data_IF_560429047621
#
_entry.id   IF_560429047621
#
_cell.length_a   1.000
_cell.length_b   1.000
_cell.length_c   1.000
_cell.angle_alpha   90.00
_cell.angle_beta   90.00
_cell.angle_gamma   90.00
#
_symmetry.space_group_name_H-M   'P 1'
#
loop_
_entity.id
_entity.type
_entity.pdbx_description
1 polymer ?
#
# COMPACT_ATOMS: atom_id res chain seq x y z
N UNK A 1 -18.53 1.73 -62.50
CA UNK A 1 -18.27 1.63 -61.36
C UNK A 1 -17.07 2.85 -60.43
N UNK A 2 -15.96 1.82 -60.49
CA UNK A 2 -14.68 1.85 -59.90
C UNK A 2 -14.35 3.38 -60.05
N UNK A 3 -14.74 4.07 -61.56
CA UNK A 3 -14.45 5.54 -61.74
C UNK A 3 -15.30 6.36 -61.19
N UNK A 4 -16.41 5.86 -60.50
CA UNK A 4 -17.55 6.72 -59.58
C UNK A 4 -16.61 7.11 -58.36
N UNK A 5 -16.41 5.56 -57.97
CA UNK A 5 -15.69 5.17 -56.82
C UNK A 5 -14.97 6.67 -56.23
N UNK A 6 -13.48 6.35 -57.68
CA UNK A 6 -12.31 7.12 -57.26
C UNK A 6 -13.24 8.70 -57.42
N UNK A 7 -13.67 9.07 -57.87
CA UNK A 7 -14.52 10.53 -58.19
C UNK A 7 -14.97 10.90 -57.30
N UNK A 8 -15.64 10.27 -56.33
CA UNK A 8 -16.48 10.54 -55.21
C UNK A 8 -15.69 10.56 -54.22
N UNK A 9 -14.51 10.20 -53.83
CA UNK A 9 -13.65 9.71 -52.80
C UNK A 9 -12.69 11.38 -53.29
N UNK A 10 -12.66 11.50 -54.49
CA UNK A 10 -11.67 12.74 -54.90
C UNK A 10 -12.39 14.22 -54.72
N UNK A 11 -13.73 14.05 -54.02
CA UNK A 11 -14.86 14.79 -54.18
C UNK A 11 -14.81 15.42 -52.70
N UNK A 12 -14.69 14.33 -52.02
CA UNK A 12 -14.68 14.41 -50.41
C UNK A 12 -14.00 15.63 -49.77
N UNK A 13 -12.47 15.72 -50.25
CA UNK A 13 -11.23 16.35 -50.30
C UNK A 13 -11.72 17.98 -50.84
N UNK A 14 -12.65 18.00 -51.17
CA UNK A 14 -13.45 19.60 -51.54
C UNK A 14 -14.25 19.97 -50.92
N UNK A 15 -14.02 21.42 -50.08
CA UNK A 15 -14.65 21.86 -49.37
C UNK A 15 -16.28 22.59 -49.52
N UNK A 16 -17.37 21.35 -49.71
CA UNK A 16 -18.76 21.39 -49.92
C UNK A 16 -19.32 21.77 -48.81
N UNK A 17 -20.92 22.04 -48.97
CA UNK A 17 -21.99 22.20 -48.00
C UNK A 17 -22.60 21.09 -47.57
N UNK A 18 -22.80 20.57 -46.35
CA UNK A 18 -23.11 19.76 -45.61
C UNK A 18 -24.32 18.81 -46.36
N UNK A 19 -25.21 19.56 -46.87
CA UNK A 19 -26.32 18.36 -47.88
C UNK A 19 -25.36 17.69 -49.15
N UNK A 20 -25.16 18.00 -49.34
CA UNK A 20 -23.93 17.55 -50.91
C UNK A 20 -22.76 16.49 -50.22
N UNK A 21 -22.80 16.71 -49.65
CA UNK A 21 -21.56 15.84 -48.16
C UNK A 21 -23.00 15.01 -47.59
N UNK A 22 -23.76 14.85 -47.49
CA UNK A 22 -24.48 13.79 -47.14
C UNK A 22 -24.90 13.20 -48.00
N UNK A 23 -25.29 13.63 -49.25
CA UNK A 23 -25.72 12.89 -50.40
C UNK A 23 -24.05 12.04 -51.07
N UNK A 24 -23.06 12.81 -51.17
CA UNK A 24 -22.11 11.55 -51.50
C UNK A 24 -21.34 10.94 -50.70
N UNK A 25 -21.65 11.06 -49.23
CA UNK A 25 -20.98 9.75 -48.14
C UNK A 25 -22.30 8.72 -48.11
N UNK A 26 -23.58 8.91 -48.39
CA UNK A 26 -24.43 8.27 -48.59
C UNK A 26 -24.20 7.18 -49.84
N UNK A 27 -24.11 8.00 -51.04
CA UNK A 27 -24.17 7.32 -52.31
C UNK A 27 -22.85 6.55 -52.24
N UNK A 28 -21.39 6.66 -51.65
CA UNK A 28 -20.51 6.47 -51.52
C UNK A 28 -21.01 4.78 -50.78
N UNK A 29 -21.45 4.92 -49.49
CA UNK A 29 -21.90 3.48 -48.88
C UNK A 29 -23.14 2.57 -49.36
N UNK A 30 -23.84 3.08 -50.12
CA UNK A 30 -24.45 2.33 -51.24
C UNK A 30 -23.67 1.60 -52.47
N UNK A 31 -22.58 2.35 -52.93
CA UNK A 31 -21.67 1.46 -54.22
C UNK A 31 -20.43 1.13 -53.16
N UNK A 32 -20.37 0.88 -52.27
CA UNK A 32 -19.33 0.16 -51.87
C UNK A 32 -20.21 -1.17 -51.18
N UNK A 33 -21.80 -0.74 -50.65
CA UNK A 33 -22.17 -1.96 -50.49
C UNK A 33 -22.44 -2.99 -51.48
N UNK A 34 -22.56 -2.74 -52.72
CA UNK A 34 -22.91 -3.03 -54.14
C UNK A 34 -21.82 -3.57 -54.61
N UNK A 35 -20.63 -3.10 -53.92
CA UNK A 35 -19.09 -4.17 -54.71
C UNK A 35 -18.71 -5.03 -53.31
N UNK A 36 -19.20 -5.16 -52.18
CA UNK A 36 -18.94 -5.91 -51.65
C UNK A 36 -17.35 -5.84 -50.69
N UNK A 37 -17.16 -4.56 -50.80
CA UNK A 37 -15.95 -4.47 -49.81
C UNK A 37 -16.39 -3.72 -48.35
N UNK A 38 -16.48 -4.72 -47.69
CA UNK A 38 -16.49 -4.89 -46.10
C UNK A 38 -15.63 -3.95 -45.60
N UNK A 39 -14.13 -4.21 -46.06
CA UNK A 39 -13.36 -3.41 -44.85
C UNK A 39 -13.00 -2.08 -45.37
N UNK A 40 -13.56 -2.05 -46.60
CA UNK A 40 -13.60 -0.51 -47.22
C UNK A 40 -14.86 0.22 -46.61
N UNK A 41 -15.90 -0.60 -46.22
CA UNK A 41 -17.12 -0.06 -45.48
C UNK A 41 -16.72 0.31 -44.49
N UNK A 42 -16.23 -0.39 -43.59
CA UNK A 42 -15.79 -0.54 -41.73
C UNK A 42 -14.70 0.98 -41.88
N UNK A 43 -14.26 0.81 -42.35
CA UNK A 43 -13.25 2.00 -42.37
C UNK A 43 -13.82 3.16 -43.11
N UNK A 44 -14.28 2.90 -43.93
CA UNK A 44 -15.28 4.02 -44.05
C UNK A 44 -16.08 4.53 -43.45
N UNK A 45 -16.80 3.92 -42.58
CA UNK A 45 -17.88 4.26 -41.67
C UNK A 45 -17.63 4.48 -40.45
N UNK A 46 -16.13 3.89 -40.06
CA UNK A 46 -14.96 4.59 -39.05
C UNK A 46 -14.42 6.27 -39.39
N UNK A 47 -14.62 6.26 -40.38
CA UNK A 47 -14.13 7.85 -40.76
C UNK A 47 -15.11 9.06 -40.44
N UNK A 48 -14.46 10.10 -40.66
CA UNK A 48 -15.71 11.35 -40.16
C UNK A 48 -16.91 11.27 -41.37
N UNK A 49 -17.49 10.92 -41.62
CA UNK A 49 -19.01 10.98 -42.38
C UNK A 49 -20.53 11.91 -42.34
N UNK A 50 -20.42 12.48 -43.28
CA UNK A 50 -21.95 12.90 -43.29
C UNK A 50 -23.36 11.92 -43.50
N UNK A 51 -22.69 10.56 -43.76
CA UNK A 51 -24.35 9.49 -44.06
C UNK A 51 -25.58 9.67 -43.53
N UNK A 52 -26.43 9.94 -43.93
CA UNK A 52 -27.96 9.43 -43.43
C UNK A 52 -28.50 7.57 -43.21
N UNK A 53 -28.30 8.18 -41.74
CA UNK A 53 -28.25 6.99 -41.13
C UNK A 53 -29.94 6.27 -41.27
N UNK A 54 -31.02 6.87 -41.43
CA UNK A 54 -32.11 6.87 -42.07
C UNK A 54 -32.40 5.64 -43.32
N UNK A 55 -31.35 5.88 -44.07
CA UNK A 55 -31.29 5.14 -45.48
C UNK A 55 -30.25 4.44 -45.64
N UNK A 56 -29.40 3.99 -44.61
CA UNK A 56 -28.48 3.43 -44.55
C UNK A 56 -28.94 2.17 -43.75
N UNK A 57 -29.63 2.38 -42.66
CA UNK A 57 -29.77 1.47 -41.65
C UNK A 57 -30.67 -0.17 -42.21
N UNK A 58 -31.85 0.38 -42.95
CA UNK A 58 -32.44 -0.82 -43.68
C UNK A 58 -31.77 -1.68 -45.08
N UNK A 59 -30.96 -1.35 -45.57
CA UNK A 59 -30.08 -1.52 -46.34
C UNK A 59 -29.17 -2.51 -45.95
N UNK A 60 -28.10 -1.84 -44.84
CA UNK A 60 -27.30 -2.47 -44.15
C UNK A 60 -27.86 -3.70 -42.92
N UNK A 61 -29.27 -3.30 -42.48
CA UNK A 61 -29.67 -4.93 -42.01
C UNK A 61 -30.52 -5.97 -42.95
N UNK A 62 -30.24 -5.57 -44.05
CA UNK A 62 -31.07 -6.62 -45.17
C UNK A 62 -29.56 -7.35 -45.79
N UNK A 63 -28.53 -6.70 -45.65
CA UNK A 63 -26.94 -6.87 -46.28
C UNK A 63 -26.32 -7.74 -44.92
N UNK A 64 -26.75 -7.51 -44.03
CA UNK A 64 -26.19 -8.54 -42.85
C UNK A 64 -25.05 -7.60 -42.32
N UNK A 65 -24.42 -6.80 -42.76
CA UNK A 65 -23.23 -6.03 -42.45
C UNK A 65 -23.20 -4.94 -41.42
N UNK A 66 -23.81 -5.46 -40.15
CA UNK A 66 -24.39 -4.97 -38.43
C UNK A 66 -22.70 -4.18 -38.22
N UNK A 67 -21.67 -4.80 -38.39
CA UNK A 67 -20.26 -4.24 -38.04
C UNK A 67 -20.47 -2.77 -38.87
N UNK A 68 -20.40 -2.31 -39.48
CA UNK A 68 -20.35 -0.61 -40.33
C UNK A 68 -21.85 -0.11 -39.81
N UNK A 69 -22.82 -0.75 -39.84
CA UNK A 69 -23.78 0.00 -39.27
C UNK A 69 -23.40 0.50 -37.96
N UNK A 70 -23.09 -0.20 -36.80
CA UNK A 70 -22.23 0.16 -35.63
C UNK A 70 -21.68 1.10 -35.44
N UNK A 71 -20.52 1.31 -36.02
CA UNK A 71 -19.35 2.16 -36.51
C UNK A 71 -20.65 3.30 -37.22
N UNK A 72 -21.20 3.11 -37.83
CA UNK A 72 -22.24 4.64 -38.02
C UNK A 72 -22.77 5.37 -37.57
N UNK A 73 -23.61 4.25 -36.48
CA UNK A 73 -24.21 4.98 -35.14
C UNK A 73 -23.12 5.65 -34.10
N UNK A 74 -21.99 5.34 -34.25
CA UNK A 74 -20.80 5.55 -33.42
C UNK A 74 -20.34 6.90 -34.25
N UNK A 75 -20.44 7.36 -35.40
CA UNK A 75 -19.68 8.55 -35.76
C UNK A 75 -20.80 9.57 -36.06
N UNK A 76 -22.09 9.05 -35.65
CA UNK A 76 -23.30 10.33 -35.28
C UNK A 76 -23.77 10.57 -33.94
N UNK A 77 -23.16 9.78 -33.26
CA UNK A 77 -23.22 9.96 -31.50
C UNK A 77 -24.47 9.10 -31.18
N UNK A 78 -25.13 8.46 -31.88
CA UNK A 78 -26.65 7.27 -31.27
C UNK A 78 -25.76 6.46 -30.73
N UNK A 79 -25.15 6.30 -29.32
CA UNK A 79 -24.08 5.30 -28.56
C UNK A 79 -25.00 4.35 -27.96
N UNK A 80 -26.64 4.34 -27.44
CA UNK A 80 -27.64 3.44 -27.72
C UNK A 80 -27.60 2.74 -28.99
N UNK A 81 -27.89 2.68 -29.63
CA UNK A 81 -27.96 2.15 -30.76
C UNK A 81 -27.45 1.31 -31.61
N UNK A 82 -25.73 1.95 -31.61
CA UNK A 82 -24.77 0.92 -31.83
C UNK A 82 -24.18 -0.13 -30.75
N UNK A 83 -24.71 0.20 -29.58
CA UNK A 83 -24.32 -0.39 -28.60
C UNK A 83 -25.59 -1.84 -28.56
N UNK A 84 -26.68 -1.55 -29.18
CA UNK A 84 -27.71 -2.35 -29.22
C UNK A 84 -27.34 -3.21 -30.45
N UNK A 85 -26.73 -2.90 -31.20
CA UNK A 85 -26.03 -3.31 -32.73
C UNK A 85 -25.07 -4.50 -32.16
N UNK A 86 -24.20 -3.77 -31.57
CA UNK A 86 -23.16 -4.66 -30.77
C UNK A 86 -23.57 -5.71 -30.15
N UNK A 87 -24.68 -5.33 -29.14
CA UNK A 87 -25.10 -6.77 -28.59
C UNK A 87 -25.56 -7.87 -29.69
N UNK A 88 -26.61 -7.27 -30.39
CA UNK A 88 -27.12 -8.78 -31.27
C UNK A 88 -26.06 -8.88 -31.91
N UNK A 89 -24.60 -8.34 -32.47
CA UNK A 89 -23.91 -9.18 -33.13
C UNK A 89 -23.35 -10.55 -31.97
N UNK A 90 -23.21 -10.00 -30.45
CA UNK A 90 -22.20 -10.63 -29.67
C UNK A 90 -23.10 -11.69 -29.20
N UNK A 91 -24.41 -11.28 -28.55
CA UNK A 91 -25.25 -12.73 -28.43
C UNK A 91 -26.34 -12.85 -29.53
N UNK A 92 -26.11 -14.26 -30.25
CA UNK A 92 -27.25 -14.96 -30.43
C UNK A 92 -28.18 -16.07 -29.56
N UNK A 93 -28.97 -15.11 -28.65
CA UNK A 93 -29.74 -16.04 -27.56
C UNK A 93 -30.69 -15.15 -27.30
N UNK A 94 -31.80 -15.37 -27.83
CA UNK A 94 -33.24 -15.85 -27.41
C UNK A 94 -33.88 -14.05 -27.52
N UNK A 95 -34.96 -14.24 -28.38
CA UNK A 95 -36.19 -14.06 -28.89
C UNK A 95 -36.89 -12.82 -29.74
N UNK A 96 -37.85 -13.03 -30.86
CA UNK A 96 -38.97 -11.85 -31.34
C UNK A 96 -38.15 -11.45 -32.54
N UNK A 97 -39.09 -11.17 -33.93
CA UNK A 97 -39.12 -10.78 -34.98
C UNK A 97 -38.47 -11.66 -36.11
N UNK A 98 -39.07 -11.36 -37.45
CA UNK A 98 -39.66 -12.86 -37.50
C UNK A 98 -38.55 -13.66 -39.02
N UNK A 99 -38.53 -14.49 -39.27
CA UNK A 99 -38.69 -15.92 -39.87
C UNK A 99 -38.17 -15.35 -41.32
N UNK A 100 -38.01 -14.01 -41.50
CA UNK A 100 -37.25 -14.03 -43.06
C UNK A 100 -35.74 -13.81 -43.22
N UNK A 101 -35.40 -13.52 -41.60
CA UNK A 101 -34.22 -13.14 -41.52
C UNK A 101 -33.03 -14.40 -41.54
N UNK A 102 -33.84 -16.08 -41.50
CA UNK A 102 -32.56 -16.99 -41.08
C UNK A 102 -32.27 -17.18 -42.15
N UNK A 103 -32.68 -17.34 -43.47
CA UNK A 103 -32.51 -17.58 -44.81
C UNK A 103 -31.20 -17.15 -45.18
N UNK A 104 -30.41 -16.68 -45.00
CA UNK A 104 -28.92 -15.97 -45.45
C UNK A 104 -27.36 -16.63 -44.49
N UNK A 105 -27.37 -17.22 -42.91
CA UNK A 105 -26.00 -18.10 -42.94
C UNK A 105 -26.71 -19.23 -42.64
N UNK A 106 -26.70 -20.35 -43.68
CA UNK A 106 -26.46 -21.37 -43.68
C UNK A 106 -25.52 -21.92 -44.78
N UNK A 107 -24.02 -22.04 -44.02
CA UNK A 107 -22.70 -22.24 -44.88
C UNK A 107 -21.91 -21.00 -44.30
N UNK A 108 -21.19 -22.23 -43.39
CA UNK A 108 -20.29 -23.43 -43.19
C UNK A 108 -19.89 -24.08 -41.64
N UNK A 109 -20.02 -24.77 -41.49
CA UNK A 109 -19.69 -25.71 -40.13
C UNK A 109 -18.24 -25.48 -40.29
N UNK A 110 -17.56 -24.49 -39.88
CA UNK A 110 -15.75 -24.76 -39.38
C UNK A 110 -15.43 -23.92 -38.46
N UNK A 111 -14.61 -24.14 -37.54
CA UNK A 111 -13.64 -23.10 -36.80
C UNK A 111 -14.88 -22.11 -35.54
N UNK A 112 -14.88 -22.87 -34.53
CA UNK A 112 -15.26 -21.88 -33.15
C UNK A 112 -14.76 -21.12 -32.51
N UNK A 113 -13.55 -21.32 -33.13
CA UNK A 113 -12.57 -19.95 -32.92
C UNK A 113 -12.77 -18.83 -33.64
N UNK A 114 -13.39 -18.69 -34.88
CA UNK A 114 -13.52 -17.66 -35.66
C UNK A 114 -15.01 -17.26 -34.92
N UNK A 115 -15.65 -17.57 -34.54
CA UNK A 115 -17.06 -17.37 -33.94
C UNK A 115 -16.65 -16.34 -32.30
N UNK A 116 -15.79 -16.88 -32.03
CA UNK A 116 -15.44 -16.41 -30.84
C UNK A 116 -14.84 -15.38 -31.17
N UNK A 117 -13.39 -15.04 -32.16
CA UNK A 117 -12.63 -14.25 -32.57
C UNK A 117 -13.95 -12.85 -32.62
N UNK A 118 -15.02 -13.09 -33.57
CA UNK A 118 -16.15 -11.98 -33.87
C UNK A 118 -16.80 -11.24 -32.87
N UNK A 119 -16.89 -12.53 -31.51
CA UNK A 119 -17.55 -11.91 -30.73
C UNK A 119 -17.08 -11.19 -29.54
N UNK A 120 -15.60 -11.66 -29.78
CA UNK A 120 -14.56 -10.84 -28.91
C UNK A 120 -14.27 -9.35 -29.34
N UNK A 121 -14.18 -9.52 -30.60
CA UNK A 121 -13.94 -8.40 -31.49
C UNK A 121 -15.13 -7.02 -31.44
N UNK A 122 -16.35 -7.87 -31.25
CA UNK A 122 -17.55 -7.16 -31.06
C UNK A 122 -17.90 -6.48 -29.80
N UNK A 123 -17.60 -7.38 -28.94
CA UNK A 123 -17.12 -6.66 -27.22
C UNK A 123 -15.77 -5.99 -27.21
N UNK A 124 -15.00 -5.81 -27.42
CA UNK A 124 -13.52 -5.03 -28.07
C UNK A 124 -14.30 -3.29 -28.45
N UNK A 125 -14.91 -3.24 -29.36
CA UNK A 125 -15.24 -2.52 -29.99
C UNK A 125 -16.11 -1.67 -29.27
N UNK A 126 -17.63 -2.74 -28.45
CA UNK A 126 -18.57 -2.11 -27.29
C UNK A 126 -17.77 -1.77 -26.00
N UNK A 127 -16.63 -2.17 -25.67
CA UNK A 127 -15.50 -1.74 -24.24
C UNK A 127 -15.24 -0.41 -24.95
N UNK A 128 -14.40 0.08 -26.04
CA UNK A 128 -13.89 1.13 -26.52
C UNK A 128 -15.53 2.33 -26.30
N UNK A 129 -16.76 2.14 -26.91
CA UNK A 129 -17.37 2.94 -26.39
C UNK A 129 -17.97 2.80 -25.45
N UNK A 130 -17.82 1.73 -24.06
CA UNK A 130 -18.19 1.92 -23.13
C UNK A 130 -17.58 2.61 -22.04
N UNK A 131 -16.12 2.56 -21.91
CA UNK A 131 -15.19 3.37 -21.88
C UNK A 131 -15.17 4.95 -21.86
N UNK A 132 -15.28 5.27 -22.78
CA UNK A 132 -15.98 6.23 -23.16
C UNK A 132 -16.94 7.19 -22.78
N UNK A 133 -17.96 6.49 -22.74
CA UNK A 133 -19.69 6.93 -22.26
C UNK A 133 -19.72 6.87 -20.52
N UNK A 134 -20.37 8.29 -20.41
CA UNK A 134 -20.50 8.50 -19.20
C UNK A 134 -21.78 8.15 -18.18
N UNK A 135 -22.70 7.47 -19.24
CA UNK A 135 -24.03 7.06 -18.95
C UNK A 135 -24.25 5.74 -17.58
N UNK A 136 -24.52 6.19 -16.75
CA UNK A 136 -24.53 4.69 -15.84
C UNK A 136 -25.54 3.67 -16.03
N UNK A 137 -26.58 4.14 -16.60
CA UNK A 137 -27.60 3.18 -17.00
C UNK A 137 -27.07 1.99 -18.33
N UNK A 138 -26.33 2.76 -19.22
CA UNK A 138 -25.59 2.45 -20.58
C UNK A 138 -25.18 1.13 -20.18
N UNK A 139 -23.97 1.29 -19.55
CA UNK A 139 -23.04 0.58 -19.07
C UNK A 139 -23.64 -0.42 -18.42
N UNK A 140 -24.17 0.03 -16.97
CA UNK A 140 -24.66 -1.74 -16.61
C UNK A 140 -25.55 -2.69 -17.16
N UNK A 141 -26.39 -2.07 -18.04
CA UNK A 141 -27.45 -2.80 -18.62
C UNK A 141 -26.69 -3.24 -19.77
N UNK A 142 -25.21 -2.81 -20.29
CA UNK A 142 -24.72 -3.53 -21.48
C UNK A 142 -23.42 -4.47 -20.95
N UNK A 143 -23.08 -4.03 -19.35
CA UNK A 143 -22.42 -5.09 -18.71
C UNK A 143 -22.61 -6.29 -18.62
N UNK A 144 -23.59 -6.92 -18.19
CA UNK A 144 -24.19 -7.75 -18.69
C UNK A 144 -24.15 -8.96 -19.43
N UNK A 145 -24.17 -8.48 -20.61
CA UNK A 145 -23.99 -9.32 -21.83
C UNK A 145 -22.22 -9.18 -22.50
N UNK A 146 -21.56 -8.49 -21.93
CA UNK A 146 -20.30 -8.19 -21.88
C UNK A 146 -19.70 -9.43 -20.89
N UNK A 147 -19.98 -9.66 -19.48
CA UNK A 147 -19.93 -10.31 -18.83
C UNK A 147 -19.64 -11.87 -19.34
N UNK A 148 -20.97 -12.30 -19.62
CA UNK A 148 -21.02 -13.41 -20.65
C UNK A 148 -20.27 -14.27 -21.50
N UNK A 149 -19.61 -12.76 -22.58
CA UNK A 149 -18.71 -13.12 -23.41
C UNK A 149 -17.30 -13.20 -22.62
N UNK A 150 -16.86 -12.01 -22.10
CA UNK A 150 -15.61 -11.88 -21.21
C UNK A 150 -15.35 -11.09 -20.35
N UNK A 151 -14.81 -12.15 -19.37
CA UNK A 151 -14.64 -11.38 -17.83
C UNK A 151 -13.62 -10.25 -18.11
N UNK A 152 -12.40 -10.34 -18.92
CA UNK A 152 -11.53 -9.25 -19.18
C UNK A 152 -12.05 -8.18 -19.41
N UNK A 153 -12.53 -8.30 -20.48
CA UNK A 153 -12.88 -6.88 -21.30
C UNK A 153 -13.98 -5.97 -19.95
N UNK A 154 -15.13 -6.56 -19.30
CA UNK A 154 -15.66 -6.52 -18.52
C UNK A 154 -14.93 -5.60 -17.37
N UNK A 155 -13.96 -6.16 -16.95
CA UNK A 155 -12.47 -5.27 -15.51
C UNK A 155 -12.36 -3.96 -16.89
N UNK A 156 -12.02 -4.18 -17.77
CA UNK A 156 -11.40 -3.00 -18.55
C UNK A 156 -12.44 -1.66 -19.07
N UNK A 157 -13.38 -2.29 -19.30
CA UNK A 157 -14.75 -1.42 -19.03
C UNK A 157 -15.12 -0.45 -17.75
N UNK A 158 -15.13 -1.33 -16.77
CA UNK A 158 -15.37 -1.06 -15.49
C UNK A 158 -13.90 -0.32 -14.77
N UNK A 159 -12.73 -0.36 -15.32
CA UNK A 159 -11.36 -0.04 -14.58
C UNK A 159 -11.19 1.57 -15.63
N UNK A 160 -12.13 1.75 -16.23
CA UNK A 160 -11.67 2.47 -17.10
C UNK A 160 -11.37 3.98 -16.80
N UNK A 161 -10.26 4.54 -17.05
CA UNK A 161 -10.47 6.15 -15.96
C UNK A 161 -10.27 7.25 -17.18
N UNK A 162 -11.12 6.48 -18.43
CA UNK A 162 -11.49 8.00 -18.98
C UNK A 162 -12.79 8.77 -19.16
N UNK A 163 -13.51 8.16 -18.16
CA UNK A 163 -15.17 8.82 -17.85
C UNK A 163 -14.62 10.25 -17.15
N UNK A 164 -15.54 10.78 -17.57
CA UNK A 164 -15.56 12.36 -16.65
C UNK A 164 -16.12 12.06 -15.44
N UNK A 165 -16.98 11.61 -15.18
CA UNK A 165 -17.61 10.94 -14.20
C UNK A 165 -17.41 9.45 -13.95
N UNK A 166 -16.97 9.25 -12.78
CA UNK A 166 -16.92 7.68 -12.31
C UNK A 166 -18.31 7.11 -12.16
N UNK A 167 -18.51 6.25 -11.96
CA UNK A 167 -19.57 5.97 -11.39
C UNK A 167 -19.51 5.21 -10.36
N UNK A 168 -20.41 5.21 -9.55
CA UNK A 168 -20.35 4.82 -7.90
C UNK A 168 -20.28 3.35 -7.74
N UNK A 169 -19.27 3.02 -7.26
CA UNK A 169 -18.54 1.74 -7.17
C UNK A 169 -19.48 0.71 -6.82
N UNK A 170 -20.39 0.97 -5.18
CA UNK A 170 -22.01 0.60 -4.86
C UNK A 170 -23.17 0.06 -5.62
N UNK A 171 -23.07 0.83 -6.45
CA UNK A 171 -24.22 0.49 -7.48
C UNK A 171 -23.32 -0.38 -8.73
N UNK A 172 -22.25 -0.24 -9.04
CA UNK A 172 -21.64 -1.51 -9.55
C UNK A 172 -21.72 -2.77 -9.14
N UNK A 173 -21.39 -2.47 -7.67
CA UNK A 173 -21.08 -4.07 -6.71
C UNK A 173 -22.71 -4.31 -6.49
N UNK A 174 -23.50 -3.73 -6.75
CA UNK A 174 -25.14 -4.41 -6.56
C UNK A 174 -25.31 -4.65 -7.30
N UNK A 175 -25.32 -4.36 -8.68
CA UNK A 175 -25.42 -4.85 -10.01
C UNK A 175 -24.54 -6.79 -11.00
N UNK A 176 -23.26 -6.30 -10.33
CA UNK A 176 -22.37 -7.36 -10.17
C UNK A 176 -23.20 -9.00 -9.38
N UNK A 177 -23.50 -10.10 -9.98
CA UNK A 177 -23.83 -10.88 -9.44
C UNK A 177 -22.48 -11.54 -8.58
N UNK A 178 -23.42 -12.30 -7.39
CA UNK A 178 -22.42 -12.81 -6.29
C UNK A 178 -21.89 -13.72 -6.99
N UNK A 179 -22.17 -14.21 -8.37
CA UNK A 179 -21.45 -15.97 -8.95
C UNK A 179 -20.14 -15.56 -9.04
N UNK A 180 -19.91 -14.13 -9.77
CA UNK A 180 -18.65 -13.57 -10.31
C UNK A 180 -17.33 -12.87 -9.58
N UNK A 181 -17.47 -13.84 -9.31
CA UNK A 181 -16.54 -13.60 -7.81
C UNK A 181 -14.77 -12.93 -8.21
N UNK A 182 -14.55 -13.27 -9.76
CA UNK A 182 -13.09 -12.81 -10.24
C UNK A 182 -13.44 -11.69 -10.75
N UNK A 183 -14.21 -11.39 -11.60
CA UNK A 183 -14.63 -9.52 -12.15
C UNK A 183 -14.75 -8.71 -10.54
N UNK A 184 -15.48 -8.99 -9.47
CA UNK A 184 -15.75 -8.50 -8.28
C UNK A 184 -14.76 -7.74 -7.68
N UNK A 185 -13.63 -9.18 -7.52
CA UNK A 185 -11.83 -9.26 -7.03
C UNK A 185 -11.57 -7.98 -7.88
N UNK A 186 -11.07 -8.33 -9.15
CA UNK A 186 -10.46 -7.05 -9.98
C UNK A 186 -10.88 -5.64 -10.09
N UNK A 187 -12.51 -5.53 -10.00
CA UNK A 187 -12.51 -4.08 -9.87
C UNK A 187 -12.66 -3.47 -8.62
N UNK A 188 -12.72 -4.27 -7.20
CA UNK A 188 -11.84 -3.95 -5.65
C UNK A 188 -10.72 -3.86 -6.00
N UNK A 189 -9.92 -4.47 -6.30
CA UNK A 189 -8.58 -4.37 -6.68
C UNK A 189 -7.84 -3.25 -7.24
N UNK A 190 -8.95 -2.82 -8.58
CA UNK A 190 -8.45 -1.57 -9.22
C UNK A 190 -8.95 -0.14 -8.22
N UNK A 191 -9.83 -0.49 -7.39
CA UNK A 191 -10.73 0.56 -6.71
C UNK A 191 -9.78 1.39 -5.82
N UNK A 192 -9.07 0.17 -5.18
CA UNK A 192 -7.89 -0.01 -4.22
C UNK A 192 -6.48 0.93 -4.95
N UNK A 193 -6.25 -0.05 -5.86
CA UNK A 193 -5.10 0.61 -6.17
C UNK A 193 -4.94 1.89 -7.14
N UNK A 194 -5.90 1.82 -7.57
CA UNK A 194 -5.53 2.89 -9.18
C UNK A 194 -6.37 4.07 -8.38
N UNK A 195 -7.52 3.78 -7.66
CA UNK A 195 -8.13 4.80 -7.23
C UNK A 195 -7.52 5.69 -5.85
N UNK A 196 -7.21 5.12 -4.93
CA UNK A 196 -6.83 4.66 -3.82
C UNK A 196 -8.25 5.11 -2.41
N UNK A 197 -9.11 4.65 -2.69
CA UNK A 197 -9.68 4.98 -1.74
C UNK A 197 -9.86 4.24 -0.62
N UNK A 198 -10.08 5.35 0.59
CA UNK A 198 -10.21 4.87 1.60
C UNK A 198 -11.20 3.65 2.39
N UNK A 199 -11.60 3.65 1.84
CA UNK A 199 -13.57 3.28 2.59
C UNK A 199 -13.10 1.57 2.59
N UNK A 200 -13.36 1.72 4.18
CA UNK A 200 -13.27 0.44 5.41
C UNK A 200 -14.08 -0.35 4.29
N UNK A 201 -15.31 -0.37 3.95
CA UNK A 201 -16.07 -1.19 3.37
C UNK A 201 -15.91 -1.87 2.07
N UNK A 202 -14.83 -1.58 1.17
CA UNK A 202 -14.56 -1.92 0.20
C UNK A 202 -13.29 -2.89 0.21
N UNK A 203 -12.43 -2.33 1.21
CA UNK A 203 -11.33 -3.01 2.16
C UNK A 203 -12.05 -4.63 1.72
N UNK A 204 -12.79 -4.26 2.91
CA UNK A 204 -13.50 -5.57 4.10
C UNK A 204 -14.04 -6.46 3.14
N UNK A 205 -14.69 -6.19 2.04
CA UNK A 205 -15.50 -7.00 0.90
C UNK A 205 -14.32 -7.67 0.17
N UNK A 206 -13.34 -7.14 -0.10
CA UNK A 206 -12.21 -7.57 -1.24
C UNK A 206 -11.70 -8.48 -0.32
N UNK A 207 -11.33 -7.96 0.61
CA UNK A 207 -10.41 -9.36 1.81
C UNK A 207 -11.96 -10.67 2.32
N UNK A 208 -12.91 -10.43 2.22
CA UNK A 208 -13.87 -11.44 2.51
C UNK A 208 -14.28 -12.25 0.91
N UNK A 209 -13.81 -11.98 -0.07
CA UNK A 209 -14.00 -12.35 -1.50
C UNK A 209 -12.79 -13.30 -1.79
N UNK A 210 -11.47 -12.50 -1.28
CA UNK A 210 -10.24 -13.55 -1.17
C UNK A 210 -10.47 -14.94 -0.64
N UNK A 211 -10.62 -14.17 0.66
CA UNK A 211 -10.58 -15.56 1.55
C UNK A 211 -11.91 -16.71 1.33
N UNK A 212 -13.20 -16.19 0.98
CA UNK A 212 -14.22 -17.61 0.76
C UNK A 212 -13.16 -17.88 -1.25
N UNK A 213 -12.63 -17.33 -2.23
CA UNK A 213 -11.93 -17.96 -3.27
C UNK A 213 -10.32 -18.90 -2.64
N UNK A 214 -10.08 -18.33 -1.76
CA UNK A 214 -9.18 -19.19 -0.90
C UNK A 214 -9.46 -20.33 -0.46
N UNK A 215 -10.82 -20.44 0.30
CA UNK A 215 -11.37 -21.73 0.69
C UNK A 215 -11.77 -22.64 -0.04
N UNK A 216 -12.91 -22.02 -1.05
CA UNK A 216 -12.59 -22.82 -2.27
C UNK A 216 -11.86 -23.45 -3.28
N UNK A 217 -10.75 -22.92 -3.12
CA UNK A 217 -9.42 -23.43 -3.82
C UNK A 217 -8.98 -24.55 -3.15
N UNK A 218 -9.11 -24.86 -1.70
CA UNK A 218 -8.52 -25.89 -1.08
C UNK A 218 -9.45 -26.76 -0.73
N UNK A 219 -11.41 -26.66 -0.75
CA UNK A 219 -12.13 -27.78 -1.04
C UNK A 219 -11.77 -28.27 -1.93
N UNK A 220 -11.66 -27.82 -3.00
CA UNK A 220 -11.72 -28.58 -4.45
C UNK A 220 -10.18 -29.45 -4.41
N UNK A 221 -9.26 -28.76 -3.85
CA UNK A 221 -8.33 -29.88 -3.71
C UNK A 221 -8.08 -31.47 -3.19
N UNK A 222 -9.06 -31.23 -1.64
CA UNK A 222 -9.28 -32.10 -1.24
C UNK A 222 -10.60 -32.57 -1.90
N UNK A 223 -11.34 -32.72 -2.56
CA UNK A 223 -12.04 -33.55 -3.49
C UNK A 223 -11.58 -34.35 -4.28
N UNK A 224 -10.13 -33.81 -4.83
CA UNK A 224 -9.67 -34.61 -5.90
C UNK A 224 -8.28 -35.44 -5.31
N UNK A 225 -8.65 -35.90 -3.87
CA UNK A 225 -8.09 -36.93 -3.39
C UNK A 225 -7.34 -38.31 -3.44
N UNK A 226 -8.11 -38.85 -5.02
CA UNK A 226 -7.84 -40.63 -5.34
C UNK A 226 -7.37 -40.90 -6.19
N UNK A 227 -6.80 -39.88 -7.29
CA UNK A 227 -5.81 -40.57 -8.70
C UNK A 227 -4.61 -39.47 -8.35
N UNK A 228 -3.76 -40.65 -8.20
CA UNK A 228 -2.01 -40.01 -7.32
C UNK A 228 -1.38 -38.93 -9.14
N UNK A 229 -1.37 -38.87 -9.87
CA UNK A 229 -0.87 -38.44 -10.90
C UNK A 229 -0.37 -37.09 -11.74
N UNK A 230 -1.16 -36.00 -11.17
CA UNK A 230 -1.58 -34.55 -12.10
C UNK A 230 -0.95 -33.53 -10.74
N UNK A 231 -0.24 -33.80 -9.77
CA UNK A 231 -0.06 -33.23 -8.31
C UNK A 231 1.42 -32.11 -8.66
N UNK A 232 1.51 -31.90 -9.99
CA UNK A 232 2.76 -30.54 -10.52
C UNK A 232 2.43 -29.58 -11.23
N UNK A 233 1.12 -29.26 -11.31
CA UNK A 233 0.69 -28.40 -12.07
C UNK A 233 -0.52 -27.24 -11.17
N UNK A 234 -1.11 -28.13 -10.63
CA UNK A 234 -2.15 -27.62 -9.69
C UNK A 234 -1.94 -26.93 -8.30
N UNK A 235 -0.99 -27.14 -8.03
CA UNK A 235 -0.09 -26.47 -6.89
C UNK A 235 -0.20 -24.45 -6.49
N UNK A 236 -0.14 -24.37 -8.36
CA UNK A 236 0.06 -22.99 -8.38
C UNK A 236 -1.28 -22.13 -8.34
N UNK A 237 -2.42 -22.37 -8.29
CA UNK A 237 -3.52 -21.48 -8.11
C UNK A 237 -4.03 -21.75 -6.73
N UNK A 238 -3.95 -22.34 -5.71
CA UNK A 238 -4.29 -22.39 -4.57
C UNK A 238 -2.96 -21.83 -3.87
N UNK A 239 -2.31 -21.83 -4.22
CA UNK A 239 -0.99 -21.04 -3.75
C UNK A 239 -1.08 -19.63 -3.78
N UNK A 240 -1.40 -19.40 -5.02
CA UNK A 240 -1.68 -18.09 -5.70
C UNK A 240 -2.89 -17.36 -5.08
N UNK A 241 -3.70 -17.33 -4.79
CA UNK A 241 -5.01 -17.16 -4.48
C UNK A 241 -4.55 -16.84 -2.83
N UNK A 242 -4.01 -17.48 -2.52
CA UNK A 242 -3.38 -17.24 -0.85
C UNK A 242 -2.45 -16.43 -0.53
N UNK A 243 -1.45 -16.26 -1.69
CA UNK A 243 -0.62 -15.63 -1.59
C UNK A 243 -1.15 -13.77 -1.95
N UNK A 244 -1.92 -13.74 -3.06
CA UNK A 244 -2.47 -13.05 -3.07
C UNK A 244 -3.75 -12.29 -1.79
N UNK A 245 -4.25 -12.73 -1.17
CA UNK A 245 -4.66 -12.45 -0.11
C UNK A 245 -3.67 -12.28 0.84
N UNK A 246 -2.41 -12.79 1.25
CA UNK A 246 -1.72 -11.87 2.30
C UNK A 246 -0.94 -11.03 1.84
N UNK A 247 -0.28 -10.56 0.40
CA UNK A 247 -0.33 -9.36 0.56
C UNK A 247 -1.17 -8.41 0.30
N UNK A 248 -2.53 -8.35 0.16
CA UNK A 248 -3.44 -7.75 0.29
C UNK A 248 -3.71 -7.23 1.69
N UNK A 249 -3.46 -8.76 2.72
CA UNK A 249 -3.30 -8.03 4.39
C UNK A 249 -2.13 -7.63 5.14
N UNK A 250 -1.21 -7.72 4.19
CA UNK A 250 -0.02 -7.07 4.38
C UNK A 250 -0.33 -5.20 3.97
N UNK A 251 -0.56 -5.18 2.97
CA UNK A 251 -0.81 -3.95 2.19
C UNK A 251 -1.36 -2.92 2.78
N UNK A 252 -2.82 -3.21 2.81
CA UNK A 252 -3.94 -2.78 3.16
C UNK A 252 -3.79 -2.36 5.03
N UNK A 253 -4.60 -1.50 5.34
CA UNK A 253 -5.04 -1.61 6.94
C UNK A 253 -6.30 -0.60 7.15
N UNK A 254 -6.88 -0.45 6.17
CA UNK A 254 -8.25 -0.03 6.28
C UNK A 254 -9.44 -1.16 6.09
N UNK A 255 -9.05 -2.33 6.08
CA UNK A 255 -10.33 -3.45 6.16
C UNK A 255 -11.15 -3.58 7.46
N UNK A 256 -12.15 -4.21 7.72
CA UNK A 256 -12.15 -4.37 9.00
C UNK A 256 -11.86 -5.99 9.54
N UNK A 257 -10.89 -6.25 10.39
CA UNK A 257 -9.95 -7.88 10.80
C UNK A 257 -10.57 -8.68 11.02
N UNK A 258 -12.21 -8.28 11.90
CA UNK A 258 -12.94 -9.02 12.69
C UNK A 258 -13.84 -9.77 12.14
N UNK A 259 -14.36 -9.04 10.86
CA UNK A 259 -15.27 -10.12 9.82
C UNK A 259 -14.52 -10.75 9.18
N UNK A 260 -13.46 -10.32 8.82
CA UNK A 260 -12.60 -11.61 8.15
C UNK A 260 -11.97 -12.85 8.76
N UNK A 261 -11.55 -12.18 10.09
CA UNK A 261 -11.23 -13.87 10.93
C UNK A 261 -12.82 -14.18 10.98
N UNK A 262 -13.84 -13.84 11.11
CA UNK A 262 -15.02 -14.92 12.23
C UNK A 262 -14.96 -15.84 11.01
N UNK A 263 -14.43 -15.78 9.57
CA UNK A 263 -14.69 -16.38 8.27
C UNK A 263 -13.84 -17.50 8.17
N UNK A 264 -12.15 -17.07 9.03
CA UNK A 264 -11.36 -17.88 8.49
C UNK A 264 -10.69 -18.47 9.77
N UNK A 265 -11.61 -18.58 10.79
CA UNK A 265 -11.26 -19.13 12.37
C UNK A 265 -11.37 -21.05 11.87
N UNK A 266 -12.21 -20.96 11.36
CA UNK A 266 -12.38 -22.74 11.19
C UNK A 266 -11.20 -23.16 9.95
N UNK A 267 -10.66 -22.51 9.47
CA UNK A 267 -9.64 -23.04 8.59
C UNK A 267 -7.89 -22.84 8.71
N UNK A 268 -7.60 -23.79 7.65
CA UNK A 268 -6.36 -23.67 8.06
C UNK A 268 -4.91 -22.84 7.35
N UNK A 269 -5.61 -21.33 7.68
CA UNK A 269 -5.12 -19.88 7.27
C UNK A 269 -4.13 -19.87 8.62
N UNK A 270 -3.40 -20.34 9.25
CA UNK A 270 -2.79 -19.65 10.36
C UNK A 270 -1.79 -18.30 10.06
N UNK A 271 -1.14 -18.20 9.16
CA UNK A 271 -0.31 -16.95 8.41
C UNK A 271 -1.49 -16.21 8.22
N UNK A 272 -2.12 -16.04 7.94
CA UNK A 272 -3.54 -14.91 7.44
C UNK A 272 -3.85 -14.85 8.79
N UNK A 273 -4.31 -15.85 9.74
CA UNK A 273 -4.86 -15.28 11.11
C UNK A 273 -3.82 -14.40 11.99
N UNK A 274 -2.26 -14.90 11.76
CA UNK A 274 -1.87 -14.28 12.93
C UNK A 274 -1.07 -12.95 12.03
N UNK A 275 -1.88 -12.25 10.79
CA UNK A 275 -1.72 -11.30 10.38
C UNK A 275 -3.23 -10.37 10.61
N UNK A 276 -4.04 -10.93 11.01
CA UNK A 276 -5.18 -10.08 11.28
C UNK A 276 -5.57 -9.99 12.67
N UNK A 277 -4.67 -10.81 13.47
CA UNK A 277 -4.87 -11.05 15.34
C UNK A 277 -3.59 -9.74 15.41
N UNK A 278 -2.51 -9.70 14.42
CA UNK A 278 -1.68 -8.44 14.65
C UNK A 278 -2.43 -7.39 14.48
N UNK A 279 -2.74 -6.98 13.52
CA UNK A 279 -3.98 -5.89 13.46
C UNK A 279 -5.02 -5.33 14.41
N UNK A 280 -5.30 -6.66 15.41
CA UNK A 280 -6.18 -6.49 16.06
C UNK A 280 -5.27 -6.25 17.40
N UNK A 281 -4.35 -6.22 17.60
CA UNK A 281 -3.75 -6.09 18.67
C UNK A 281 -3.58 -7.16 19.60
N UNK A 282 -4.42 -8.51 18.99
CA UNK A 282 -3.57 -9.81 19.73
C UNK A 282 -2.94 -10.16 20.40
N UNK A 283 -2.09 -9.90 20.54
CA UNK A 283 -0.37 -10.39 20.97
C UNK A 283 -0.72 -12.01 21.52
N UNK A 284 -1.33 -12.33 22.38
CA UNK A 284 -1.24 -13.71 22.52
C UNK A 284 -1.42 -14.29 21.62
N UNK A 285 -2.23 -14.19 20.74
CA UNK A 285 -2.91 -15.07 19.57
C UNK A 285 -2.24 -15.08 18.72
N UNK A 286 -1.31 -13.73 18.39
CA UNK A 286 -0.41 -14.11 17.40
C UNK A 286 1.00 -14.58 17.45
N UNK A 287 1.41 -14.98 18.96
CA UNK A 287 2.62 -15.39 19.63
C UNK A 287 2.03 -16.95 19.74
N UNK A 288 0.77 -17.39 19.87
CA UNK A 288 0.11 -19.05 19.81
C UNK A 288 0.78 -19.23 18.43
N UNK A 289 -0.28 -18.37 17.64
CA UNK A 289 -0.06 -19.00 16.16
C UNK A 289 1.36 -19.13 15.73
N UNK A 290 1.78 -18.20 16.09
CA UNK A 290 3.26 -17.63 15.05
C UNK A 290 3.96 -19.24 15.94
N UNK A 291 4.16 -19.05 16.97
CA UNK A 291 5.12 -19.97 17.79
C UNK A 291 5.08 -21.36 18.33
N UNK A 292 3.64 -21.50 18.32
CA UNK A 292 2.74 -22.93 18.76
C UNK A 292 2.52 -23.34 17.26
N UNK A 293 2.01 -23.04 15.96
CA UNK A 293 0.99 -23.44 15.56
C UNK A 293 1.63 -23.32 14.04
N UNK A 294 2.70 -22.56 13.42
CA UNK A 294 3.68 -22.32 12.48
C UNK A 294 5.19 -22.82 13.16
N UNK A 295 5.67 -22.85 14.08
CA UNK A 295 6.59 -23.46 14.48
C UNK A 295 7.85 -22.20 13.85
N UNK A 296 7.25 -21.12 13.35
CA UNK A 296 8.20 -19.88 12.64
C UNK A 296 9.06 -18.76 13.79
N UNK A 297 9.83 -19.55 13.86
CA UNK A 297 10.91 -18.91 14.78
C UNK A 297 11.35 -17.42 15.05
N UNK A 298 11.58 -17.63 13.61
CA UNK A 298 12.27 -15.67 13.14
C UNK A 298 11.10 -15.19 12.96
N UNK A 299 10.09 -15.69 12.17
CA UNK A 299 8.41 -14.39 12.25
C UNK A 299 8.03 -14.17 13.80
N UNK A 300 8.48 -14.96 14.40
CA UNK A 300 8.04 -14.68 16.16
C UNK A 300 8.56 -13.50 16.32
N UNK A 301 10.32 -13.65 16.34
CA UNK A 301 11.45 -12.68 17.06
C UNK A 301 11.18 -11.18 15.73
N UNK A 302 10.78 -11.34 14.30
CA UNK A 302 10.41 -9.89 13.46
C UNK A 302 9.13 -9.47 14.26
N UNK A 303 8.09 -10.02 15.14
CA UNK A 303 7.06 -9.32 15.69
C UNK A 303 7.45 -8.68 16.97
N UNK A 304 8.14 -9.27 17.58
CA UNK A 304 8.66 -8.64 19.02
C UNK A 304 9.90 -7.41 18.77
N UNK A 305 10.31 -7.30 17.55
CA UNK A 305 11.10 -6.67 17.31
C UNK A 305 10.48 -5.07 16.89
N UNK A 306 9.52 -5.45 16.01
CA UNK A 306 8.26 -4.58 15.73
C UNK A 306 7.39 -3.65 16.72
N UNK A 307 7.33 -4.59 18.06
CA UNK A 307 7.15 -4.30 19.13
C UNK A 307 8.08 -3.26 20.24
N UNK A 308 8.74 -3.80 19.83
CA UNK A 308 10.25 -2.63 20.44
C UNK A 308 9.79 -3.15 22.56
N UNK A 309 9.00 -3.94 23.12
CA UNK A 309 9.27 -3.87 24.38
C UNK A 309 9.65 -5.36 25.12
N UNK A 310 10.41 -5.37 25.73
CA UNK A 310 10.96 -6.17 26.69
C UNK A 310 9.63 -7.30 27.14
N UNK A 311 8.62 -6.87 27.23
CA UNK A 311 7.72 -7.83 27.81
C UNK A 311 7.33 -9.04 27.00
N UNK A 312 7.08 -8.50 25.93
CA UNK A 312 6.68 -9.44 24.56
C UNK A 312 7.60 -10.54 24.36
N UNK A 313 9.23 -9.85 24.73
CA UNK A 313 9.96 -11.07 24.95
C UNK A 313 9.36 -12.27 25.48
N UNK A 314 9.26 -11.68 27.07
CA UNK A 314 9.39 -12.72 28.46
C UNK A 314 8.13 -13.29 27.97
N UNK A 315 6.78 -12.37 26.75
CA UNK A 315 5.71 -13.50 26.81
C UNK A 315 6.12 -14.63 25.68
N UNK A 316 6.52 -14.10 25.01
CA UNK A 316 7.04 -15.63 24.00
C UNK A 316 8.01 -16.36 24.37
N UNK A 317 8.92 -15.96 25.31
CA UNK A 317 9.64 -17.09 26.19
C UNK A 317 8.56 -17.70 27.26
N UNK A 318 8.11 -17.32 27.90
CA UNK A 318 6.64 -18.20 28.24
C UNK A 318 6.29 -18.86 28.04
N UNK A 319 5.78 -18.83 26.72
CA UNK A 319 5.27 -19.65 25.62
C UNK A 319 5.85 -20.70 24.89
N UNK A 320 7.54 -20.42 24.64
CA UNK A 320 8.10 -21.69 24.47
C UNK A 320 8.62 -22.61 25.74
N UNK A 321 8.70 -21.95 26.97
CA UNK A 321 8.49 -23.01 28.13
C UNK A 321 7.46 -23.57 28.47
N UNK A 322 6.18 -22.88 28.23
CA UNK A 322 4.88 -23.48 29.32
C UNK A 322 4.17 -23.48 27.88
N UNK A 323 4.10 -24.02 26.71
CA UNK A 323 2.84 -24.26 25.70
C UNK A 323 1.70 -24.72 26.14
N UNK A 324 0.53 -23.98 25.65
CA UNK A 324 -0.60 -24.04 26.77
C UNK A 324 -1.72 -25.34 25.88
N UNK A 325 -0.86 -26.27 24.51
CA UNK A 325 -1.61 -26.85 23.65
C UNK A 325 -1.35 -28.56 24.04
N UNK A 326 -0.60 -28.54 25.21
CA UNK A 326 -0.43 -30.01 25.65
C UNK A 326 1.43 -30.34 24.92
N UNK A 327 1.95 -29.62 23.99
CA UNK A 327 2.95 -29.66 23.59
C UNK A 327 4.33 -29.86 24.41
N UNK A 328 5.20 -30.58 24.20
CA UNK A 328 6.43 -30.56 24.92
C UNK A 328 7.49 -28.74 24.55
N UNK A 329 7.60 -28.74 25.63
CA UNK A 329 8.31 -27.50 26.13
C UNK A 329 9.68 -27.02 24.88
N UNK A 330 9.52 -25.95 24.40
CA UNK A 330 10.83 -26.09 23.16
C UNK A 330 11.71 -25.10 23.64
N UNK A 331 12.21 -26.23 23.96
CA UNK A 331 13.89 -25.90 24.70
C UNK A 331 14.57 -25.01 24.05
N UNK A 332 15.44 -25.76 22.71
CA UNK A 332 15.92 -24.95 21.77
C UNK A 332 15.44 -23.53 21.22
N UNK A 333 14.68 -22.84 20.65
CA UNK A 333 13.65 -21.98 21.11
C UNK A 333 14.09 -20.57 21.96
N UNK A 334 13.76 -21.45 22.84
CA UNK A 334 14.17 -20.16 23.99
C UNK A 334 15.02 -20.23 24.58
N UNK A 335 16.17 -21.21 24.73
CA UNK A 335 17.35 -20.81 24.09
C UNK A 335 17.79 -19.60 23.30
N UNK A 336 17.73 -19.69 22.31
CA UNK A 336 17.76 -18.94 21.20
C UNK A 336 17.22 -17.64 21.12
N UNK A 337 16.29 -17.34 22.05
CA UNK A 337 15.60 -16.12 22.20
C UNK A 337 16.23 -15.55 23.35
N UNK A 338 17.11 -16.34 23.94
CA UNK A 338 18.14 -15.47 25.51
C UNK A 338 19.47 -15.47 25.11
N UNK A 339 19.22 -16.32 24.05
CA UNK A 339 21.25 -15.82 23.71
C UNK A 339 21.39 -14.14 22.97
N UNK A 340 19.71 -14.07 21.62
CA UNK A 340 19.74 -12.93 21.30
C UNK A 340 19.46 -11.73 21.96
N UNK A 341 18.55 -11.44 22.87
CA UNK A 341 17.94 -10.81 23.91
C UNK A 341 17.75 -10.77 25.15
N UNK A 342 18.25 -11.77 25.76
CA UNK A 342 18.53 -12.44 27.27
C UNK A 342 19.22 -10.92 27.94
N UNK A 343 20.30 -9.87 27.54
CA UNK A 343 20.59 -8.46 28.00
C UNK A 343 19.61 -8.00 27.98
N UNK A 344 18.28 -7.60 27.71
CA UNK A 344 17.31 -6.70 27.59
C UNK A 344 16.32 -7.17 28.42
N UNK A 345 16.48 -8.64 28.66
CA UNK A 345 15.17 -8.92 29.49
C UNK A 345 15.23 -9.04 31.13
N UNK A 346 14.25 -8.58 32.33
CA UNK A 346 14.40 -8.78 33.19
C UNK A 346 14.83 -10.09 33.87
N UNK A 347 15.98 -10.38 34.35
CA UNK A 347 17.03 -11.28 34.70
C UNK A 347 16.11 -12.53 35.91
N UNK A 348 15.57 -11.55 36.59
CA UNK A 348 14.96 -12.35 38.02
C UNK A 348 13.17 -12.79 36.91
N UNK A 349 12.95 -12.42 36.62
CA UNK A 349 11.31 -12.97 35.44
C UNK A 349 11.85 -13.95 34.67
N UNK A 350 13.08 -14.07 34.10
CA UNK A 350 13.62 -14.70 32.94
C UNK A 350 13.68 -16.51 34.07
N UNK A 351 14.65 -16.06 35.10
CA UNK A 351 14.79 -17.60 36.42
C UNK A 351 13.39 -17.68 37.03
N UNK A 352 12.63 -17.08 37.43
CA UNK A 352 11.33 -17.31 37.70
C UNK A 352 10.46 -18.02 36.70
N UNK A 353 10.31 -17.33 35.43
CA UNK A 353 10.20 -18.50 33.62
C UNK A 353 10.47 -19.96 33.70
N UNK A 354 11.82 -20.11 33.73
CA UNK A 354 12.57 -21.23 33.68
C UNK A 354 11.98 -22.67 34.78
N UNK A 355 11.27 -23.15 33.87
CA UNK A 355 11.02 -24.22 35.01
C UNK A 355 11.79 -25.27 35.79
N UNK A 356 11.78 -25.69 36.63
CA UNK A 356 12.54 -26.44 37.24
C UNK A 356 13.30 -27.93 36.48
N UNK A 357 11.91 -28.28 35.34
CA UNK A 357 12.11 -29.21 34.65
C UNK A 357 13.11 -29.18 33.12
N UNK A 358 13.65 -27.67 32.97
CA UNK A 358 14.65 -26.98 31.82
C UNK A 358 16.30 -27.84 32.25
N UNK A 359 16.66 -28.57 31.27
CA UNK A 359 17.83 -29.49 31.56
C UNK A 359 18.89 -27.76 31.41
N UNK A 360 19.16 -27.42 32.43
CA UNK A 360 20.22 -26.47 32.52
C UNK A 360 21.41 -26.80 32.01
N UNK A 361 21.81 -27.39 31.47
CA UNK A 361 22.72 -27.42 30.31
C UNK A 361 22.51 -26.62 29.03
N UNK A 362 21.65 -26.51 28.27
CA UNK A 362 21.21 -25.99 27.25
C UNK A 362 21.42 -24.45 27.41
N UNK A 363 20.82 -24.25 28.86
CA UNK A 363 21.12 -22.66 29.63
C UNK A 363 21.96 -21.93 30.05
N UNK A 364 22.74 -22.86 30.30
CA UNK A 364 23.61 -22.62 31.15
C UNK A 364 24.79 -21.32 30.95
N UNK A 365 25.37 -21.58 29.50
CA UNK A 365 26.46 -20.64 28.88
C UNK A 365 25.86 -19.36 28.63
N UNK A 366 24.20 -19.08 28.09
CA UNK A 366 23.23 -18.13 27.91
C UNK A 366 22.77 -17.09 28.87
N UNK A 367 22.48 -17.87 30.05
CA UNK A 367 22.00 -17.70 31.51
C UNK A 367 23.55 -16.38 32.17
N UNK A 368 24.58 -17.72 31.98
CA UNK A 368 25.54 -17.12 32.78
C UNK A 368 26.64 -15.66 32.57
N UNK A 369 26.31 -16.11 30.64
CA UNK A 369 26.82 -14.60 29.92
C UNK A 369 25.49 -13.46 30.13
N UNK A 370 24.49 -13.85 30.30
CA UNK A 370 23.26 -12.68 31.06
C UNK A 370 23.73 -12.05 32.05
N UNK A 371 23.61 -13.18 33.11
CA UNK A 371 23.87 -12.67 34.45
C UNK A 371 25.51 -11.88 34.77
N UNK A 372 26.52 -11.86 34.08
CA UNK A 372 27.95 -11.54 33.78
C UNK A 372 27.69 -10.38 33.51
N UNK A 373 26.88 -9.97 32.52
CA UNK A 373 27.08 -8.60 31.83
C UNK A 373 25.61 -7.67 32.35
N UNK A 374 25.34 -8.29 33.09
CA UNK A 374 24.21 -7.15 34.33
C UNK A 374 25.03 -7.11 34.98
N UNK A 375 25.92 -7.86 35.81
CA UNK A 375 26.80 -7.22 36.81
C UNK A 375 28.03 -6.19 36.32
N UNK A 376 28.22 -6.46 35.02
CA UNK A 376 29.40 -5.82 34.37
C UNK A 376 28.84 -4.57 34.30
N UNK A 377 27.47 -4.08 33.51
CA UNK A 377 26.42 -3.20 33.29
C UNK A 377 26.43 -2.20 34.59
N UNK A 378 25.97 -3.11 36.26
CA UNK A 378 26.22 -2.20 37.38
C UNK A 378 27.30 -2.20 37.60
N UNK A 379 28.58 -2.03 37.78
CA UNK A 379 29.91 -1.84 38.09
C UNK A 379 30.37 -0.49 36.66
N UNK A 380 30.19 -0.81 35.95
CA UNK A 380 30.18 0.16 34.97
C UNK A 380 29.56 1.37 34.90
N UNK A 381 28.43 1.38 35.66
CA UNK A 381 27.21 2.40 36.24
C UNK A 381 27.56 3.03 37.54
N UNK A 382 27.99 2.05 38.10
CA UNK A 382 29.13 2.54 39.51
C UNK A 382 30.33 3.24 39.31
N UNK A 383 30.53 2.92 38.36
CA UNK A 383 32.27 3.85 37.99
C UNK A 383 31.95 5.53 37.56
N UNK A 384 30.91 5.20 36.40
CA UNK A 384 30.27 6.41 35.42
C UNK A 384 29.50 7.50 37.05
N UNK A 385 28.78 6.52 37.89
CA UNK A 385 28.26 7.78 38.95
C UNK A 385 29.27 8.08 39.91
N UNK A 386 30.61 7.29 40.12
CA UNK A 386 31.29 7.92 40.90
C UNK A 386 32.35 9.26 40.50
N UNK A 387 32.51 9.10 39.49
CA UNK A 387 33.23 9.90 38.02
C UNK A 387 32.52 11.18 38.16
N UNK A 388 31.52 11.30 37.93
CA UNK A 388 30.15 12.49 37.81
C UNK A 388 30.20 12.82 39.08
N UNK A 389 30.09 12.03 40.25
CA UNK A 389 30.51 12.52 41.33
C UNK A 389 31.28 13.54 42.25
N UNK A 390 32.32 12.82 41.46
CA UNK A 390 33.95 13.65 41.52
C UNK A 390 34.26 14.91 41.21
N UNK A 391 33.71 15.23 39.73
CA UNK A 391 33.77 16.36 39.02
C UNK A 391 32.48 17.40 39.93
N UNK A 392 31.43 16.71 39.75
CA UNK A 392 30.79 17.64 40.30
C UNK A 392 30.83 18.31 41.89
N UNK A 393 31.99 17.23 42.81
CA UNK A 393 32.63 18.14 44.02
C UNK A 393 32.93 18.94 43.51
N UNK A 394 34.64 18.65 42.86
CA UNK A 394 35.43 19.69 42.27
C UNK A 394 34.66 20.92 41.64
N UNK A 395 33.39 21.05 41.00
CA UNK A 395 32.78 22.21 40.46
C UNK A 395 32.05 22.67 41.66
N UNK A 396 31.82 22.30 43.04
CA UNK A 396 31.44 22.68 43.74
C UNK A 396 32.50 23.47 44.94
N UNK A 397 33.46 23.22 44.84
CA UNK A 397 34.32 22.80 45.82
C UNK A 397 34.83 24.28 44.81
N UNK A 398 35.24 24.72 43.56
CA UNK A 398 35.78 25.96 42.95
C UNK A 398 34.78 26.88 43.15
N UNK A 399 33.17 26.36 42.90
CA UNK A 399 32.66 27.53 43.51
C UNK A 399 32.57 27.93 45.01
N UNK A 400 32.72 27.07 45.60
CA UNK A 400 32.87 27.35 47.15
C UNK A 400 34.24 28.44 47.36
N UNK A 401 35.23 28.27 46.62
CA UNK A 401 36.42 29.21 46.72
C UNK A 401 36.61 30.70 46.28
N UNK A 402 35.42 30.53 44.77
CA UNK A 402 34.98 31.69 44.93
C UNK A 402 34.29 32.84 45.25
N UNK A 403 33.53 31.83 46.21
CA UNK A 403 32.33 32.79 46.77
C UNK A 403 33.22 32.91 48.44
N UNK A 404 34.27 32.49 48.81
CA UNK A 404 34.97 32.98 50.22
C UNK A 404 35.94 34.05 49.71
N UNK A 405 36.03 33.71 48.76
CA UNK A 405 36.98 35.18 47.92
C UNK A 405 36.33 36.11 48.20
N UNK A 406 37.38 37.52 49.29
CA UNK A 406 36.86 38.70 49.84
C UNK A 406 37.96 39.24 50.45
N UNK A 407 37.59 40.88 49.71
CA UNK A 407 39.02 41.57 49.99
C UNK A 407 38.74 42.62 50.83
N UNK A 408 39.91 42.75 52.49
CA UNK A 408 38.90 43.36 53.24
C UNK A 408 39.89 44.71 52.69
N UNK A 409 39.25 46.49 53.17
CA UNK A 409 39.32 47.92 52.73
C UNK A 409 39.88 48.15 54.05
N UNK A 410 41.21 48.40 54.23
CA UNK A 410 41.38 49.24 55.33
C UNK A 410 41.45 50.72 55.09
N UNK A 411 41.81 51.33 55.94
CA UNK A 411 42.28 52.75 55.90
C UNK A 411 43.52 53.18 55.23
N UNK A 412 44.34 52.11 55.41
CA UNK A 412 45.87 52.00 55.20
C UNK A 412 46.02 51.38 53.40
N UNK A 413 44.59 50.77 53.04
CA UNK A 413 44.63 50.20 51.58
C UNK A 413 45.12 51.53 50.59
N UNK A 414 45.55 51.54 49.03
CA UNK A 414 45.71 52.00 48.06
C UNK A 414 45.46 51.78 46.69
N UNK A 415 45.40 52.47 46.17
CA UNK A 415 45.06 52.25 44.68
C UNK A 415 46.00 51.23 44.07
N UNK A 416 46.13 49.93 43.98
CA UNK A 416 47.08 49.52 43.25
C UNK A 416 47.74 50.13 41.84
N UNK A 417 46.82 51.07 40.92
CA UNK A 417 47.33 51.81 39.96
C UNK A 417 48.09 53.05 40.26
N UNK A 418 47.55 53.45 40.74
CA UNK A 418 47.93 55.00 41.32
C UNK A 418 48.18 55.43 42.12
N UNK A 419 48.75 54.44 43.63
CA UNK A 419 48.59 54.40 44.53
C UNK A 419 47.91 55.50 46.06
N UNK A 420 47.00 56.27 45.49
CA UNK A 420 46.47 56.95 46.08
C UNK A 420 45.37 56.14 47.50
N UNK A 421 45.83 56.70 48.51
CA UNK A 421 44.82 56.17 49.72
C UNK A 421 43.21 56.07 49.24
N UNK A 422 42.50 55.10 49.24
CA UNK A 422 40.89 55.02 49.41
C UNK A 422 40.39 55.80 50.32
N UNK A 423 40.60 55.19 51.61
CA UNK A 423 39.13 56.27 52.83
C UNK A 423 38.48 56.09 52.08
N UNK A 424 37.80 57.69 52.09
CA UNK A 424 36.13 57.89 51.97
C UNK A 424 35.91 57.57 50.11
N UNK A 425 37.01 57.57 49.36
CA UNK A 425 36.53 57.01 47.79
C UNK A 425 36.02 56.57 47.41
N UNK A 426 35.26 56.49 46.26
CA UNK A 426 34.97 55.27 45.50
C UNK A 426 36.04 54.56 44.68
N UNK A 427 35.97 53.37 44.93
CA UNK A 427 36.78 52.23 44.43
C UNK A 427 35.83 50.73 43.47
N UNK A 428 36.69 50.26 42.74
CA UNK A 428 36.51 49.30 42.29
C UNK A 428 37.30 47.78 42.43
N UNK A 429 36.47 46.66 42.19
CA UNK A 429 37.30 45.84 42.82
C UNK A 429 37.39 44.85 41.24
N UNK A 430 38.60 43.62 40.42
CA UNK A 430 38.23 43.16 39.60
C UNK A 430 38.71 41.73 40.08
N UNK A 431 38.02 40.82 39.06
CA UNK A 431 37.85 39.27 38.95
C UNK A 431 39.50 38.49 39.82
N UNK A 432 40.31 39.54 39.93
CA UNK A 432 41.62 39.03 40.25
C UNK A 432 41.90 39.44 41.34
N UNK A 433 41.28 40.15 41.88
CA UNK A 433 41.63 40.65 43.66
C UNK A 433 42.22 41.98 43.26
N UNK A 434 42.22 42.64 42.87
CA UNK A 434 42.49 44.14 42.53
C UNK A 434 41.71 45.57 42.64
N UNK A 435 42.00 45.76 43.64
CA UNK A 435 41.35 46.93 43.88
C UNK A 435 41.85 48.46 43.36
N UNK A 436 40.99 49.39 42.50
CA UNK A 436 41.76 50.50 42.09
C UNK A 436 40.63 51.27 42.59
N UNK A 437 41.08 52.60 42.18
CA UNK A 437 40.26 53.95 42.68
C UNK A 437 39.28 53.93 41.60
N UNK A 438 38.03 54.56 41.64
CA UNK A 438 36.98 54.84 40.89
C UNK A 438 37.74 55.52 38.93
N UNK A 439 38.84 56.38 39.61
CA UNK A 439 39.13 57.05 38.79
C UNK A 439 39.90 56.40 37.43
N UNK A 440 40.97 55.16 38.15
CA UNK A 440 41.97 54.45 37.09
C UNK A 440 40.50 53.51 36.62
N UNK A 441 40.07 53.31 37.14
CA UNK A 441 38.33 52.02 36.66
C UNK A 441 37.97 52.78 35.18
N UNK A 442 37.73 54.16 35.69
CA UNK A 442 36.74 54.68 34.28
C UNK A 442 37.71 54.93 33.35
N UNK A 443 38.96 55.20 33.16
CA UNK A 443 40.04 54.85 32.02
C UNK A 443 40.27 53.38 31.65
N UNK A 444 40.26 52.46 32.21
CA UNK A 444 40.77 51.60 31.63
C UNK A 444 39.19 50.49 31.39
N UNK A 445 38.24 50.87 31.90
CA UNK A 445 36.95 49.90 32.28
C UNK A 445 36.68 48.63 32.66
N UNK A 446 35.69 48.09 32.79
CA UNK A 446 35.65 47.16 33.32
C UNK A 446 36.81 45.53 32.68
N UNK A 447 36.61 45.80 31.53
CA UNK A 447 37.41 44.25 30.95
C UNK A 447 38.64 44.15 31.05
N UNK A 448 39.85 45.44 31.37
CA UNK A 448 41.12 45.26 31.53
C UNK A 448 41.48 46.03 33.08
N UNK A 449 41.75 44.78 33.70
CA UNK A 449 42.87 45.65 34.67
C UNK A 449 44.37 46.38 34.30
N UNK A 450 44.22 47.79 35.30
CA UNK A 450 45.02 48.63 34.92
C UNK A 450 46.22 48.31 35.73
N UNK A 451 45.76 47.21 37.07
CA UNK A 451 47.45 46.76 37.96
C UNK A 451 48.12 45.95 36.98
N UNK A 452 47.49 44.65 36.42
CA UNK A 452 48.23 43.66 36.15
C UNK A 452 48.07 43.42 34.41
N UNK A 453 47.30 44.27 34.01
CA UNK A 453 47.24 44.62 32.39
C UNK A 453 45.89 43.27 32.01
N UNK A 454 45.39 42.46 32.55
CA UNK A 454 44.52 41.21 32.21
C UNK A 454 43.64 41.47 31.74
N UNK A 455 42.99 40.83 30.73
CA UNK A 455 41.98 41.08 30.20
C UNK A 455 40.84 39.98 30.13
N UNK A 456 39.42 40.11 30.80
CA UNK A 456 38.94 39.39 31.22
C UNK A 456 37.97 38.81 30.17
N UNK A 457 37.66 39.67 28.72
CA UNK A 457 37.01 38.96 28.34
C UNK A 457 37.77 37.93 27.31
N UNK A 458 39.22 38.07 27.08
CA UNK A 458 39.60 36.87 26.37
C UNK A 458 38.96 35.16 26.68
N UNK A 459 38.56 35.02 28.25
CA UNK A 459 38.40 33.96 28.68
C UNK A 459 39.93 33.96 29.72
N UNK A 460 39.40 33.83 31.35
CA UNK A 460 40.55 33.58 32.09
C UNK A 460 40.96 31.83 32.07
N UNK A 461 42.29 31.86 30.61
CA UNK A 461 42.74 30.69 31.06
C UNK A 461 42.60 30.06 32.26
N UNK A 462 42.32 29.22 32.73
CA UNK A 462 42.45 28.41 34.44
C UNK A 462 43.89 28.57 34.07
N UNK A 463 44.54 29.29 35.25
CA UNK A 463 45.63 28.67 35.19
C UNK A 463 45.63 27.89 36.17
N UNK A 464 46.29 26.42 35.69
CA UNK A 464 46.76 25.35 36.67
C UNK A 464 47.80 25.88 37.51
N UNK A 465 47.80 27.04 38.44
CA UNK A 465 48.89 27.08 39.25
C UNK A 465 49.14 25.57 40.28
N UNK A 466 50.55 24.94 39.86
CA UNK A 466 50.67 23.51 40.56
C UNK A 466 50.31 23.94 42.04
#
# INVERSE_FOLDING_TARGET
>A
MRLHFSYLRAARDKPMPLPLKEGVDTLLMHLLARLDATDDMEAFAASENSCVVEELEDMLRQSGRLSTLAFLYETKGMLEKALQVWKFMAGNMDADIPSSARRIHKIRNSDQDEKLDFQLSAAKEASRLLEASSDEVLVLTHIKWVLKVSQDIAITILSSGKREKPISPEVVLAELDPNEVYVRQRYLEWLIQEKAEENSHYHTMLAVSLAKSAMESLVNDSAIGDMNDARMLSNDSSSSNRQRLRAFLESSDKYDPTTVLALILDSDFWREQAILHRKLGDEIRVFQILALKLGDIEAAEQYCMELGRPDAYMRLLNMYLKPSDGREPMYGAAVHLLELHGTSLDRLQVLEALSLDMPLQLAYETIARMFRSGVHKHRQGQISKHLMRAENFEARLSRLEQRSRHVSITDETFCGSCLTKFGTKLFAFYPNDSAVCYKCFRNSGSTVDPVTGCNFEKGVDPIYKD
#
